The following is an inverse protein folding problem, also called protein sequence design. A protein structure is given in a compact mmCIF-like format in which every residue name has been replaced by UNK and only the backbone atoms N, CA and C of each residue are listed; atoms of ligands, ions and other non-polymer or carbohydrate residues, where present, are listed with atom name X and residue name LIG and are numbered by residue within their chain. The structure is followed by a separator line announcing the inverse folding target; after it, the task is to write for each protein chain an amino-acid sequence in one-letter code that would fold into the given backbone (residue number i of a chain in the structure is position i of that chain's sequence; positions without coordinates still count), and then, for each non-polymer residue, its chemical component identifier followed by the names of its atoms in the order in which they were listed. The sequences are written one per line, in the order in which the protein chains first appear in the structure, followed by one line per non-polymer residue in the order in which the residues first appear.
data_IF_486721973679
#
_entry.id   IF_486721973679
#
_cell.length_a   1.000
_cell.length_b   1.000
_cell.length_c   1.000
_cell.angle_alpha   90.00
_cell.angle_beta   90.00
_cell.angle_gamma   90.00
#
_symmetry.space_group_name_H-M   'P 1'
#
loop_
_entity.id
_entity.type
_entity.pdbx_description
1 polymer ?
#
# COMPACT_ATOMS: atom_id res chain seq x y z
N UNK A 1 -49.33 18.49 15.52
CA UNK A 1 -48.54 17.90 14.48
C UNK A 1 -47.93 16.83 14.84
N UNK A 2 -47.91 15.85 14.84
CA UNK A 2 -47.27 14.45 14.45
C UNK A 2 -46.68 13.85 13.87
N UNK A 3 -45.04 13.31 14.26
CA UNK A 3 -44.49 12.48 13.12
C UNK A 3 -43.68 12.83 11.88
N UNK A 4 -42.54 13.44 12.06
CA UNK A 4 -41.54 13.70 10.60
C UNK A 4 -41.35 12.03 10.80
N UNK A 5 -41.34 11.44 9.18
CA UNK A 5 -40.69 9.84 9.22
C UNK A 5 -39.32 10.16 9.25
N UNK A 6 -38.82 9.69 10.34
CA UNK A 6 -37.19 9.12 10.36
C UNK A 6 -36.68 8.34 9.57
N UNK A 7 -37.01 7.62 8.23
CA UNK A 7 -36.65 6.17 7.48
C UNK A 7 -34.81 6.29 7.77
N UNK A 8 -34.75 5.72 8.67
CA UNK A 8 -33.34 5.21 8.69
C UNK A 8 -33.72 4.39 7.39
N UNK A 9 -31.97 4.74 6.65
CA UNK A 9 -32.07 3.41 5.41
C UNK A 9 -30.74 2.84 5.97
N UNK A 10 -30.95 1.49 6.08
CA UNK A 10 -29.84 0.52 6.27
C UNK A 10 -29.73 0.11 4.81
N UNK A 11 -28.59 0.59 4.26
CA UNK A 11 -27.98 -0.05 3.23
C UNK A 11 -26.65 -0.93 4.04
N UNK A 12 -26.81 -2.50 3.57
CA UNK A 12 -26.44 -4.06 3.64
C UNK A 12 -25.01 -3.32 2.63
N UNK A 13 -23.84 -3.67 2.53
CA UNK A 13 -22.84 -4.40 1.81
C UNK A 13 -23.18 -5.52 1.38
N UNK A 14 -23.47 -5.69 0.14
CA UNK A 14 -23.25 -6.98 -0.50
C UNK A 14 -22.33 -8.04 -0.05
N UNK A 15 -22.08 -8.71 0.41
CA UNK A 15 -20.68 -9.61 0.84
C UNK A 15 -19.94 -10.16 -0.19
N UNK A 16 -18.91 -9.56 -0.58
CA UNK A 16 -17.91 -9.88 -1.65
C UNK A 16 -18.14 -8.93 -3.15
N UNK A 17 -18.81 -7.69 -2.42
CA UNK A 17 -18.78 -6.53 -3.71
C UNK A 17 -17.41 -5.71 -3.74
N UNK A 18 -17.13 -5.60 -4.80
CA UNK A 18 -16.27 -4.77 -4.71
C UNK A 18 -15.20 -3.85 -3.70
N UNK A 19 -14.38 -3.45 -3.28
CA UNK A 19 -14.15 -2.15 -2.45
C UNK A 19 -13.08 -1.20 -3.48
N UNK A 20 -13.75 0.30 -2.97
CA UNK A 20 -12.42 0.82 -3.68
C UNK A 20 -11.11 1.37 -2.64
N UNK A 21 -10.78 1.12 -3.21
CA UNK A 21 -8.89 1.87 -2.00
C UNK A 21 -8.26 3.34 -3.12
N UNK A 22 -7.88 3.78 -2.23
CA UNK A 22 -6.53 4.69 -2.85
C UNK A 22 -5.45 4.59 -2.59
N UNK A 23 -4.35 4.73 -3.22
CA UNK A 23 -2.83 4.34 -2.96
C UNK A 23 -2.24 5.47 -2.69
N UNK A 24 -1.21 5.58 -1.84
CA UNK A 24 -0.91 7.14 -1.84
C UNK A 24 0.85 6.45 -1.75
N UNK A 25 1.74 6.11 -2.94
CA UNK A 25 3.37 5.93 -2.98
C UNK A 25 4.28 6.86 -3.26
N UNK A 26 4.69 6.91 -2.04
CA UNK A 26 6.60 7.78 -2.67
C UNK A 26 7.76 6.68 -2.52
N UNK A 27 8.55 6.59 -3.68
CA UNK A 27 9.36 6.07 -3.47
C UNK A 27 10.36 6.80 -4.10
N UNK A 28 12.06 6.79 -3.03
CA UNK A 28 12.93 7.66 -3.57
C UNK A 28 13.70 7.26 -4.68
N UNK A 29 14.18 7.77 -5.56
CA UNK A 29 14.53 7.61 -7.27
C UNK A 29 13.16 6.92 -7.53
N UNK A 30 11.83 7.05 -7.60
CA UNK A 30 11.11 6.14 -8.64
C UNK A 30 11.00 5.05 -7.99
N UNK A 31 9.67 4.57 -7.98
CA UNK A 31 9.23 3.34 -8.23
C UNK A 31 9.09 2.45 -10.24
N UNK A 32 9.67 1.72 -10.44
CA UNK A 32 9.94 0.42 -11.44
C UNK A 32 8.87 -0.27 -11.40
N UNK A 33 8.10 -0.40 -12.07
CA UNK A 33 6.77 -1.33 -12.49
C UNK A 33 5.74 -1.52 -10.94
N UNK A 34 5.44 -0.33 -10.66
CA UNK A 34 4.71 -0.24 -9.88
C UNK A 34 2.77 -1.48 -10.45
N UNK A 35 2.78 -2.39 -9.56
CA UNK A 35 2.03 -3.48 -9.53
C UNK A 35 1.17 -3.55 -8.20
N UNK A 36 -0.21 -3.74 -8.58
CA UNK A 36 -1.72 -4.55 -7.97
C UNK A 36 -2.01 -6.05 -8.40
N UNK A 37 -1.89 -6.78 -7.75
CA UNK A 37 -1.18 -7.84 -7.87
C UNK A 37 -1.13 -8.93 -9.12
N UNK A 38 0.21 -8.09 -10.00
CA UNK A 38 0.35 -8.28 -11.04
C UNK A 38 -0.04 -7.40 -12.21
N UNK A 39 -1.10 -6.60 -11.88
CA UNK A 39 -1.23 -5.66 -12.99
C UNK A 39 -0.73 -4.15 -12.58
N UNK A 40 -0.04 -3.25 -13.44
CA UNK A 40 -0.23 -2.26 -13.86
C UNK A 40 -0.57 -1.53 -12.78
N UNK A 41 0.07 -0.54 -11.80
CA UNK A 41 -1.10 0.47 -10.77
C UNK A 41 -0.77 1.71 -11.48
N UNK A 42 -1.70 2.30 -12.39
CA UNK A 42 -1.38 3.32 -13.40
C UNK A 42 -2.81 4.58 -12.71
N UNK A 43 -3.26 4.17 -12.34
CA UNK A 43 -3.98 4.93 -11.30
C UNK A 43 -4.21 4.94 -9.62
N UNK A 44 -3.95 6.42 -9.02
CA UNK A 44 -4.20 6.18 -7.84
C UNK A 44 -5.09 5.24 -6.38
N UNK A 45 -6.28 5.30 -7.94
CA UNK A 45 -7.71 4.81 -7.05
C UNK A 45 -7.92 3.60 -8.07
N UNK A 46 -8.32 2.23 -6.69
CA UNK A 46 -8.81 0.94 -7.51
C UNK A 46 -9.77 0.50 -7.11
N UNK A 47 -10.85 -0.73 -7.77
CA UNK A 47 -11.14 -1.38 -6.67
C UNK A 47 -10.91 -2.76 -6.66
N UNK A 48 -11.61 -3.45 -5.49
CA UNK A 48 -10.60 -5.10 -5.30
C UNK A 48 -11.57 -5.52 -4.96
N UNK A 49 -11.92 -7.04 -5.18
CA UNK A 49 -12.47 -7.78 -4.64
C UNK A 49 -11.99 -8.33 -2.96
N UNK A 50 -12.90 -8.00 -2.14
CA UNK A 50 -12.34 -8.79 -0.64
C UNK A 50 -11.37 -9.87 -0.99
N UNK A 51 -10.52 -10.05 -0.36
CA UNK A 51 -9.48 -11.28 -0.58
C UNK A 51 -8.01 -10.74 -0.39
N UNK A 52 -7.05 -11.82 -0.27
CA UNK A 52 -5.75 -11.05 -0.50
C UNK A 52 -5.09 -10.58 -1.26
N UNK A 53 -4.19 -9.43 -1.31
CA UNK A 53 -3.71 -8.63 -2.44
C UNK A 53 -2.29 -8.28 -2.19
N UNK A 54 -1.53 -8.08 -3.52
CA UNK A 54 -0.20 -7.80 -3.25
C UNK A 54 0.03 -6.61 -3.95
N UNK A 55 0.51 -5.17 -3.36
CA UNK A 55 1.05 -4.17 -3.93
C UNK A 55 2.74 -4.51 -4.31
N UNK A 56 3.45 -4.24 -5.61
CA UNK A 56 4.39 -4.69 -5.50
C UNK A 56 5.20 -3.83 -6.43
N UNK A 57 6.81 -3.24 -6.30
CA UNK A 57 7.55 -2.69 -7.28
C UNK A 57 8.86 -3.07 -7.14
N UNK A 58 9.83 -2.22 -8.05
CA UNK A 58 11.26 -1.97 -8.01
C UNK A 58 11.72 -0.97 -7.84
N UNK A 59 12.80 -1.20 -7.19
CA UNK A 59 13.57 0.22 -6.47
C UNK A 59 14.89 -0.22 -6.90
N UNK A 60 15.72 0.96 -7.72
CA UNK A 60 16.68 1.15 -7.76
C UNK A 60 17.79 1.75 -6.73
N UNK A 61 18.67 1.17 -6.90
CA UNK A 61 19.93 1.54 -5.57
C UNK A 61 19.73 1.81 -4.32
N UNK A 62 18.54 0.80 -3.55
CA UNK A 62 18.00 0.94 -2.46
C UNK A 62 19.76 1.31 -1.50
N UNK A 63 19.38 2.43 -0.76
CA UNK A 63 20.97 2.49 0.11
C UNK A 63 20.42 2.41 1.82
N UNK A 64 21.40 2.85 2.38
CA UNK A 64 21.36 2.66 3.89
C UNK A 64 19.74 3.24 4.30
N UNK A 65 19.35 4.06 3.55
CA UNK A 65 18.26 4.94 4.31
C UNK A 65 16.63 4.34 3.86
N UNK A 66 15.88 4.83 4.53
CA UNK A 66 14.56 4.95 4.07
C UNK A 66 14.07 4.89 2.82
N UNK A 67 12.96 4.49 1.61
CA UNK A 67 13.07 4.57 0.77
C UNK A 67 11.18 4.54 0.29
N UNK A 68 10.72 3.87 1.08
CA UNK A 68 9.23 3.88 0.93
C UNK A 68 8.50 4.69 1.65
N UNK A 69 7.52 5.18 1.32
CA UNK A 69 6.81 5.83 2.35
C UNK A 69 5.27 5.95 1.73
N UNK A 70 4.26 4.89 2.31
CA UNK A 70 2.78 4.51 1.77
C UNK A 70 1.69 4.36 2.51
N UNK A 71 0.45 4.99 1.96
CA UNK A 71 -0.62 5.20 2.67
C UNK A 71 -2.07 4.56 1.67
N UNK A 72 -2.16 3.77 2.11
CA UNK A 72 -3.60 3.18 1.36
C UNK A 72 -5.14 3.36 2.85
N UNK A 73 -5.87 3.73 1.75
CA UNK A 73 -7.03 4.12 2.38
C UNK A 73 -8.23 3.57 1.62
N UNK A 74 -9.42 2.75 2.56
CA UNK A 74 -10.56 2.77 2.13
C UNK A 74 -11.14 3.36 1.62
N UNK A 75 -11.61 3.82 0.35
CA UNK A 75 -13.20 4.73 -0.25
C UNK A 75 -14.51 3.87 0.34
N UNK A 76 -14.76 4.32 1.27
CA UNK A 76 -16.47 3.50 1.78
C UNK A 76 -17.99 4.45 0.41
N UNK A 77 -18.66 3.95 0.34
CA UNK A 77 -19.26 4.44 -0.67
C UNK A 77 -20.44 5.14 0.31
N UNK A 78 -20.22 5.34 2.03
CA UNK A 78 -21.11 5.95 2.73
C UNK A 78 -19.93 6.68 3.43
N UNK A 79 -20.17 7.87 3.40
CA UNK A 79 -19.22 8.76 4.32
C UNK A 79 -19.18 8.79 5.70
N UNK A 80 -20.34 8.04 6.28
CA UNK A 80 -20.03 7.69 8.14
C UNK A 80 -19.63 6.43 8.17
N UNK A 81 -19.51 5.74 7.18
CA UNK A 81 -18.60 4.24 7.70
C UNK A 81 -16.79 4.56 8.09
N UNK A 82 -16.52 3.91 8.46
CA UNK A 82 -15.06 4.41 8.83
C UNK A 82 -14.47 4.11 7.91
N UNK A 83 -13.37 4.87 7.54
CA UNK A 83 -12.10 5.03 6.32
C UNK A 83 -10.95 4.15 6.88
N UNK A 84 -11.15 2.73 7.22
CA UNK A 84 -9.76 2.28 7.57
C UNK A 84 -8.32 2.88 6.37
N UNK A 85 -7.24 2.55 7.25
CA UNK A 85 -5.82 3.30 6.61
C UNK A 85 -4.94 1.81 7.00
N UNK A 86 -4.34 2.12 6.18
CA UNK A 86 -2.97 0.94 6.01
C UNK A 86 -1.94 1.65 5.71
N UNK A 87 -0.55 2.23 6.72
CA UNK A 87 0.33 2.62 6.47
C UNK A 87 1.67 2.05 6.66
N UNK A 88 2.54 2.45 5.58
CA UNK A 88 3.59 1.55 5.37
C UNK A 88 4.01 1.80 7.03
N UNK A 89 4.81 0.44 7.40
CA UNK A 89 5.12 0.07 8.59
C UNK A 89 5.91 -1.06 8.74
N UNK A 90 7.20 -1.21 10.20
CA UNK A 90 8.12 -2.07 9.85
C UNK A 90 7.47 -3.20 11.00
N UNK A 91 6.09 -4.17 10.33
CA UNK A 91 5.14 -4.62 10.97
C UNK A 91 5.18 -6.81 10.06
N UNK A 92 6.17 -6.73 8.79
CA UNK A 92 6.38 -7.61 8.43
C UNK A 92 5.42 -7.98 7.42
N UNK A 93 4.24 -6.91 7.07
CA UNK A 93 3.65 -7.06 5.87
C UNK A 93 4.94 -6.65 4.51
N UNK A 94 5.68 -5.93 5.17
CA UNK A 94 6.32 -5.20 3.93
C UNK A 94 7.58 -6.25 4.28
N UNK A 95 8.02 -6.61 2.86
CA UNK A 95 8.77 -7.24 2.52
C UNK A 95 9.44 -7.12 1.50
N UNK A 96 11.27 -7.50 1.11
CA UNK A 96 11.94 -7.35 -0.15
C UNK A 96 13.04 -8.02 -0.02
N UNK A 97 13.62 -8.44 -1.65
CA UNK A 97 14.39 -9.35 -1.84
C UNK A 97 15.34 -8.17 -2.92
N UNK A 98 17.09 -8.78 -2.20
CA UNK A 98 17.76 -7.75 -3.25
C UNK A 98 18.32 -9.23 -4.51
N UNK A 99 17.57 -10.28 -4.27
CA UNK A 99 17.97 -11.31 -5.69
C UNK A 99 16.63 -11.31 -6.33
N UNK A 100 16.18 -11.58 -7.68
CA UNK A 100 15.50 -11.66 -8.89
C UNK A 100 15.03 -12.38 -8.31
N UNK A 101 13.36 -12.53 -7.77
CA UNK A 101 12.36 -13.15 -7.59
C UNK A 101 12.05 -14.23 -8.90
N UNK A 102 11.33 -15.37 -8.41
CA UNK A 102 11.37 -16.32 -9.25
C UNK A 102 9.62 -15.56 -9.84
N UNK A 103 9.01 -16.29 -10.91
CA UNK A 103 7.73 -15.84 -11.05
C UNK A 103 6.61 -15.54 -10.28
N UNK A 104 5.65 -14.79 -11.02
CA UNK A 104 4.50 -15.05 -9.51
C UNK A 104 4.75 -13.78 -8.71
N UNK A 105 6.18 -13.32 -8.48
CA UNK A 105 5.92 -12.93 -6.84
C UNK A 105 5.10 -11.56 -6.52
N UNK A 106 4.34 -11.16 -7.68
CA UNK A 106 3.61 -9.81 -7.66
C UNK A 106 2.24 -10.21 -7.71
N UNK A 107 2.06 -11.69 -7.51
CA UNK A 107 0.92 -12.21 -7.14
C UNK A 107 0.42 -12.37 -5.69
N UNK A 108 -1.12 -12.46 -4.91
CA UNK A 108 -1.52 -13.42 -4.14
C UNK A 108 -1.13 -15.02 -3.99
N UNK A 109 -0.41 -15.50 -2.92
CA UNK A 109 -0.30 -16.98 -2.27
C UNK A 109 1.62 -17.16 -3.25
N UNK A 110 1.79 -15.92 -3.60
CA UNK A 110 3.62 -16.71 -3.71
C UNK A 110 3.97 -16.65 -2.64
N UNK A 111 5.16 -18.17 -2.43
CA UNK A 111 5.51 -17.91 -1.27
C UNK A 111 6.57 -17.05 -1.17
N UNK A 112 6.66 -16.24 0.09
CA UNK A 112 7.74 -15.35 -0.08
C UNK A 112 9.38 -15.57 0.76
N UNK A 113 9.50 -16.96 0.99
CA UNK A 113 10.72 -17.12 2.13
C UNK A 113 12.23 -16.03 1.87
N UNK A 114 12.38 -15.96 0.45
CA UNK A 114 13.39 -15.53 0.25
C UNK A 114 13.46 -13.99 0.23
N UNK A 115 12.36 -13.51 0.79
CA UNK A 115 12.37 -12.16 1.01
C UNK A 115 12.45 -11.57 2.64
N UNK A 116 12.99 -10.99 2.86
CA UNK A 116 13.54 -10.24 3.86
C UNK A 116 12.47 -9.01 4.13
N UNK A 117 11.85 -9.32 5.85
CA UNK A 117 11.10 -8.13 5.86
C UNK A 117 11.72 -6.67 5.73
N UNK A 118 11.19 -5.90 5.45
CA UNK A 118 11.61 -4.18 5.52
C UNK A 118 11.04 -4.14 6.70
N UNK A 119 12.83 -2.88 7.37
CA UNK A 119 12.89 -2.09 8.80
C UNK A 119 12.65 -0.93 8.48
N UNK A 120 12.20 0.02 9.69
CA UNK A 120 11.87 1.03 9.83
C UNK A 120 13.21 2.04 9.67
N UNK A 121 13.36 2.77 8.50
CA UNK A 121 14.23 3.68 8.18
C UNK A 121 14.13 5.09 7.86
N UNK A 122 14.67 6.37 8.33
CA UNK A 122 14.33 7.39 8.06
C UNK A 122 14.31 7.59 6.51
N UNK A 123 12.78 8.01 5.23
CA UNK A 123 13.16 8.12 4.30
C UNK A 123 13.86 9.75 4.40
N UNK A 124 14.98 9.99 3.37
CA UNK A 124 15.31 11.62 2.90
C UNK A 124 14.51 11.95 2.14
N UNK A 125 14.48 13.24 2.64
CA UNK A 125 13.87 14.53 1.82
C UNK A 125 13.91 14.71 0.48
N UNK A 126 13.23 14.40 -0.19
CA UNK A 126 13.65 14.24 -2.02
C UNK A 126 14.23 15.93 -2.05
N UNK A 127 15.19 15.93 -3.00
CA UNK A 127 15.24 17.58 -4.08
C UNK A 127 14.26 17.86 -4.41
N UNK A 128 14.02 19.52 -4.78
CA UNK A 128 13.03 19.89 -5.06
C UNK A 128 12.13 19.44 -6.26
N UNK A 129 11.20 19.09 -5.94
CA UNK A 129 10.19 18.34 -7.41
C UNK A 129 8.97 17.95 -7.18
N UNK A 130 8.26 17.77 -8.17
CA UNK A 130 6.88 17.71 -8.20
C UNK A 130 6.76 16.61 -6.78
N UNK A 131 7.29 15.88 -6.22
CA UNK A 131 6.80 14.80 -5.59
C UNK A 131 7.47 15.17 -3.86
N UNK A 132 7.68 16.09 -4.20
CA UNK A 132 8.04 16.84 -2.42
C UNK A 132 6.46 17.27 -1.53
N UNK A 133 5.42 17.26 -2.47
CA UNK A 133 4.82 17.37 -1.54
C UNK A 133 3.99 16.12 -1.26
N UNK A 134 4.13 15.18 -1.84
CA UNK A 134 3.72 13.86 -1.48
C UNK A 134 4.48 13.49 -0.46
N UNK A 135 5.79 13.41 -0.33
CA UNK A 135 7.01 13.03 0.47
C UNK A 135 6.13 13.34 2.09
N UNK A 136 5.99 15.41 2.18
CA UNK A 136 5.60 15.96 3.17
C UNK A 136 4.49 15.49 3.91
N UNK A 137 3.50 14.98 2.51
CA UNK A 137 2.19 14.66 3.36
C UNK A 137 2.34 13.27 3.50
N UNK A 138 3.18 12.39 3.48
CA UNK A 138 2.93 11.03 3.89
C UNK A 138 3.61 11.03 5.30
N UNK A 139 4.86 11.77 5.07
CA UNK A 139 5.75 11.46 6.10
C UNK A 139 5.53 11.51 7.77
N UNK A 140 4.24 12.43 7.98
CA UNK A 140 3.48 13.32 8.83
C UNK A 140 2.94 11.52 9.63
N UNK A 141 2.17 10.98 9.15
CA UNK A 141 1.39 9.85 9.14
C UNK A 141 2.35 8.31 8.95
N UNK A 142 2.80 7.84 8.63
CA UNK A 142 3.43 6.73 8.00
C UNK A 142 5.14 6.50 8.36
N UNK A 143 5.52 5.23 8.59
CA UNK A 143 6.85 5.07 8.74
C UNK A 143 7.62 4.80 7.48
N UNK A 144 8.96 5.49 7.28
CA UNK A 144 9.64 5.59 5.95
C UNK A 144 9.96 3.74 6.71
N UNK A 145 10.31 2.87 5.20
CA UNK A 145 10.98 1.51 5.76
C UNK A 145 11.96 1.22 4.46
N UNK A 146 13.08 0.53 4.33
CA UNK A 146 14.38 0.19 3.73
C UNK A 146 14.11 -0.85 4.03
N UNK A 147 15.59 -1.32 3.21
CA UNK A 147 16.39 -2.31 3.46
C UNK A 147 17.25 -2.52 4.48
N UNK A 148 17.62 -3.38 5.13
CA UNK A 148 19.06 -3.68 5.90
C UNK A 148 20.28 -3.53 5.33
N UNK A 149 20.41 -3.83 3.82
CA UNK A 149 21.87 -4.16 3.32
C UNK A 149 21.19 -3.22 2.07
N UNK A 150 22.55 -2.03 1.56
CA UNK A 150 22.44 -1.95 0.55
C UNK A 150 22.30 -2.58 -0.83
N UNK A 151 21.55 -2.26 -1.95
CA UNK A 151 22.03 -3.37 -2.63
C UNK A 151 21.33 -2.55 -4.26
N UNK A 152 21.89 -3.15 -5.79
CA UNK A 152 21.49 -2.20 -6.80
C UNK A 152 20.04 -2.34 -7.55
N UNK A 153 19.07 -3.37 -6.56
CA UNK A 153 18.38 -3.81 -6.59
C UNK A 153 17.35 -3.84 -5.73
N UNK A 154 16.27 -3.51 -5.42
CA UNK A 154 15.11 -4.56 -4.52
C UNK A 154 13.59 -4.89 -5.04
N UNK A 155 13.33 -5.96 -4.89
CA UNK A 155 12.15 -6.36 -5.09
C UNK A 155 11.13 -6.31 -3.84
N UNK A 156 10.14 -4.95 -3.84
CA UNK A 156 9.47 -5.23 -3.17
C UNK A 156 8.28 -5.65 -3.22
N UNK A 157 7.46 -6.33 -2.40
CA UNK A 157 5.79 -6.60 -1.75
C UNK A 157 5.53 -6.03 -0.11
N UNK A 158 4.40 -5.50 -0.28
CA UNK A 158 3.04 -5.30 0.41
C UNK A 158 2.25 -6.21 0.57
N UNK A 159 2.34 -7.12 1.31
CA UNK A 159 0.97 -8.53 1.36
C UNK A 159 0.02 -7.51 2.09
N UNK A 160 -1.40 -7.72 1.90
CA UNK A 160 -2.62 -7.67 2.77
C UNK A 160 -3.24 -8.27 2.21
N UNK A 161 -4.31 -8.22 3.77
CA UNK A 161 -5.60 -8.72 3.10
C UNK A 161 -7.21 -7.57 3.22
N UNK A 162 -7.81 -7.72 2.14
CA UNK A 162 -9.23 -6.67 2.30
C UNK A 162 -10.30 -7.34 2.85
N UNK A 163 -11.10 -6.96 3.61
CA UNK A 163 -12.55 -7.28 3.91
C UNK A 163 -13.62 -5.70 4.42
N UNK A 164 -14.47 -6.26 4.88
CA UNK A 164 -15.58 -4.82 4.92
C UNK A 164 -14.79 -4.11 6.46
N UNK A 165 -13.90 -4.36 7.28
CA UNK A 165 -13.24 -4.37 8.41
C UNK A 165 -12.32 -3.50 8.11
N UNK A 166 -11.37 -3.33 6.71
CA UNK A 166 -10.58 -3.00 6.11
C UNK A 166 -9.34 -3.50 5.74
N UNK A 167 -8.46 -3.55 6.08
CA UNK A 167 -6.67 -3.75 5.59
C UNK A 167 -6.58 -4.69 6.86
N UNK A 168 -6.15 -5.84 6.95
CA UNK A 168 -5.44 -6.50 7.83
C UNK A 168 -4.05 -7.31 6.96
#
# INVERSE_FOLDING_TARGET
MPAGCGGVVLRWRKPGAPIGISLRVYVAGGAKDLCLDGKPLVEQRTTLTPGPHVVSFQADAPGSAGFVLMKAELNPEISTASNPVAASSANGQWKASTRPPHDGWRHPGFFDSDFAPMVALPVPKPAPSSQEWLWEWLRKDVTGLGVETPAAMAWVRWSFHLDDKGFS
#
